data_IF_432626221506
#
_entry.id   IF_432626221506
#
_cell.length_a   1.000
_cell.length_b   1.000
_cell.length_c   1.000
_cell.angle_alpha   90.00
_cell.angle_beta   90.00
_cell.angle_gamma   90.00
#
_symmetry.space_group_name_H-M   'P 1'
#
loop_
_entity.id
_entity.type
_entity.pdbx_description
1 polymer ?
#
# COMPACT_ATOMS: atom_id res chain seq x y z
N UNK A 1 26.91 42.49 70.97
CA UNK A 1 25.63 42.03 69.69
C UNK A 1 24.82 43.08 70.15
N UNK A 2 25.18 44.31 68.98
CA UNK A 2 24.45 45.70 68.89
C UNK A 2 23.20 45.08 68.87
N UNK A 3 22.36 46.02 69.54
CA UNK A 3 20.33 45.77 69.34
C UNK A 3 20.04 45.51 68.33
N UNK A 4 20.78 46.24 67.12
CA UNK A 4 20.35 46.96 66.15
C UNK A 4 20.67 45.72 65.04
N UNK A 5 21.50 44.58 65.35
CA UNK A 5 22.32 43.26 65.05
C UNK A 5 21.19 42.42 64.94
N UNK A 6 20.84 42.25 66.35
CA UNK A 6 19.91 41.39 66.89
C UNK A 6 18.54 41.39 66.15
N UNK A 7 17.67 42.89 65.51
CA UNK A 7 16.63 43.28 64.91
C UNK A 7 16.36 42.84 63.53
N UNK A 8 18.00 43.28 63.30
CA UNK A 8 18.12 42.80 61.69
C UNK A 8 17.62 41.53 61.39
N UNK A 9 18.27 40.66 62.30
CA UNK A 9 18.79 38.76 61.99
C UNK A 9 17.37 38.75 61.95
N UNK A 10 16.77 39.03 63.63
CA UNK A 10 15.00 38.60 63.52
C UNK A 10 14.72 38.75 62.23
N UNK A 11 14.47 40.02 61.73
CA UNK A 11 13.33 40.26 60.38
C UNK A 11 13.70 39.63 58.93
N UNK A 12 14.86 38.94 58.89
CA UNK A 12 15.80 38.33 57.64
C UNK A 12 14.67 36.81 58.50
N UNK A 13 15.25 36.63 59.26
CA UNK A 13 14.65 34.53 59.76
C UNK A 13 12.94 35.00 59.68
N UNK A 14 12.33 35.86 60.05
CA UNK A 14 10.64 35.99 60.08
C UNK A 14 10.46 36.63 59.02
N UNK A 15 11.33 37.32 57.58
CA UNK A 15 10.61 37.13 56.04
C UNK A 15 11.11 36.36 55.68
N UNK A 16 12.19 35.04 55.86
CA UNK A 16 12.07 33.77 55.40
C UNK A 16 11.65 32.39 55.65
N UNK A 17 10.85 32.48 56.58
CA UNK A 17 10.08 31.70 57.12
C UNK A 17 8.14 32.48 56.64
N UNK A 18 8.45 33.36 56.52
CA UNK A 18 7.05 34.15 55.89
C UNK A 18 7.21 33.51 54.54
N UNK A 19 8.14 33.55 53.44
CA UNK A 19 8.36 33.14 52.31
C UNK A 19 7.93 32.02 52.01
N UNK A 20 8.55 31.06 53.18
CA UNK A 20 8.45 29.37 52.92
C UNK A 20 7.10 28.68 53.61
N UNK A 21 6.20 29.73 54.51
CA UNK A 21 4.95 29.37 54.96
C UNK A 21 4.06 29.78 54.00
N UNK A 22 3.66 30.86 53.49
CA UNK A 22 2.84 31.78 52.13
C UNK A 22 2.55 30.46 51.47
N UNK A 23 3.38 29.90 51.15
CA UNK A 23 3.01 28.60 49.62
C UNK A 23 2.10 27.34 50.36
N UNK A 24 2.84 27.31 51.57
CA UNK A 24 1.97 26.46 52.33
C UNK A 24 0.45 26.61 52.88
N UNK A 25 0.65 27.69 53.36
CA UNK A 25 -1.11 28.37 53.44
C UNK A 25 -1.66 28.39 52.53
N UNK A 26 -1.23 28.57 51.20
CA UNK A 26 -1.54 28.64 49.98
C UNK A 26 -2.23 27.15 49.55
N UNK A 27 -1.71 26.04 49.97
CA UNK A 27 -2.01 24.90 49.57
C UNK A 27 -2.71 24.33 50.33
N UNK A 28 -3.44 24.88 51.47
CA UNK A 28 -4.13 24.42 52.95
C UNK A 28 -5.74 25.05 52.59
N UNK A 29 -5.97 25.87 51.13
CA UNK A 29 -7.06 26.48 50.78
C UNK A 29 -7.44 26.60 49.16
N UNK A 30 -6.47 26.07 48.57
CA UNK A 30 -6.60 25.23 47.15
C UNK A 30 -7.51 24.00 47.27
N UNK A 31 -8.49 23.48 47.37
CA UNK A 31 -8.76 21.85 46.31
C UNK A 31 -8.25 22.24 44.99
N UNK A 32 -7.07 22.01 44.77
CA UNK A 32 -6.62 21.82 43.69
C UNK A 32 -6.72 19.82 43.52
N UNK A 33 -7.78 19.92 42.55
CA UNK A 33 -7.84 18.08 42.33
C UNK A 33 -6.69 18.26 41.60
N UNK A 34 -6.11 17.24 42.49
CA UNK A 34 -4.71 16.68 41.78
C UNK A 34 -5.33 15.47 40.61
N UNK A 35 -5.54 15.84 39.94
CA UNK A 35 -5.61 15.27 38.87
C UNK A 35 -4.00 15.00 38.15
N UNK A 36 -3.94 14.15 38.65
CA UNK A 36 -1.77 13.84 37.99
C UNK A 36 -2.46 14.05 36.79
N UNK A 37 -1.59 15.69 36.39
CA UNK A 37 -1.57 16.11 34.88
C UNK A 37 -0.75 14.79 34.30
N UNK A 38 -1.54 14.07 33.53
CA UNK A 38 -1.28 12.85 32.14
C UNK A 38 -0.37 13.58 31.25
N UNK A 39 0.20 14.64 31.33
CA UNK A 39 1.39 14.78 30.52
C UNK A 39 2.26 14.36 30.78
N UNK A 40 2.76 13.29 31.88
CA UNK A 40 3.99 12.34 31.61
C UNK A 40 3.99 11.12 31.82
N UNK A 41 3.00 10.63 31.30
CA UNK A 41 3.11 9.45 31.06
C UNK A 41 2.78 8.46 29.68
N UNK A 42 4.86 8.50 29.43
CA UNK A 42 5.17 8.45 27.99
C UNK A 42 4.91 7.06 27.38
N UNK A 43 4.45 6.79 26.57
CA UNK A 43 4.15 4.60 25.82
C UNK A 43 5.28 4.12 26.63
N UNK A 44 6.76 4.87 26.88
CA UNK A 44 7.89 3.68 27.56
C UNK A 44 7.33 3.51 29.10
N UNK A 45 7.15 4.63 29.33
CA UNK A 45 6.74 4.26 31.07
C UNK A 45 5.64 3.04 31.18
N UNK A 46 4.56 2.83 30.33
CA UNK A 46 3.86 1.93 30.27
C UNK A 46 4.35 0.41 30.13
N UNK A 47 5.28 0.72 28.74
CA UNK A 47 5.89 -0.42 28.15
C UNK A 47 6.70 -1.09 29.24
N UNK A 48 7.80 -0.57 30.25
CA UNK A 48 8.50 -0.46 31.33
C UNK A 48 7.72 -1.21 32.54
N UNK A 49 6.41 -0.71 32.86
CA UNK A 49 5.56 -1.27 33.92
C UNK A 49 5.29 -2.89 33.49
N UNK A 50 4.47 -2.49 32.43
CA UNK A 50 4.38 -4.09 31.43
C UNK A 50 5.29 -5.26 31.59
N UNK A 51 6.67 -4.71 31.40
CA UNK A 51 7.96 -5.70 31.67
C UNK A 51 8.48 -5.97 32.53
N UNK A 52 7.46 -4.89 33.76
CA UNK A 52 8.31 -5.16 35.54
C UNK A 52 7.11 -6.21 35.55
N UNK A 53 6.06 -6.18 35.19
CA UNK A 53 4.38 -6.80 35.65
C UNK A 53 4.95 -8.29 35.40
N UNK A 54 5.40 -8.78 34.20
CA UNK A 54 5.84 -9.74 33.42
C UNK A 54 7.22 -10.12 34.48
N UNK A 55 8.05 -9.64 34.43
CA UNK A 55 9.03 -10.07 35.17
C UNK A 55 8.98 -10.50 37.06
N UNK A 56 8.11 -10.00 37.45
CA UNK A 56 6.85 -10.28 38.99
C UNK A 56 6.63 -11.37 38.25
N UNK A 57 5.48 -11.62 37.70
CA UNK A 57 5.49 -13.05 37.48
C UNK A 57 5.93 -14.54 37.29
N UNK A 58 7.13 -13.89 36.44
CA UNK A 58 8.33 -15.27 36.14
C UNK A 58 9.03 -15.35 37.67
N UNK A 59 8.98 -14.14 38.19
CA UNK A 59 9.94 -14.70 39.88
C UNK A 59 8.69 -15.44 40.69
N UNK A 60 7.61 -15.28 40.67
CA UNK A 60 6.07 -15.94 41.54
C UNK A 60 6.05 -17.18 41.05
N UNK A 61 6.21 -17.57 39.56
CA UNK A 61 6.44 -19.05 38.99
C UNK A 61 7.48 -19.74 39.59
N UNK A 62 8.62 -18.75 39.64
CA UNK A 62 10.05 -19.52 40.01
C UNK A 62 10.15 -19.98 41.60
N UNK A 63 9.54 -19.05 42.27
CA UNK A 63 9.10 -19.48 43.65
C UNK A 63 8.28 -20.39 43.47
N UNK A 64 7.53 -20.52 43.44
CA UNK A 64 6.17 -21.60 43.52
C UNK A 64 7.52 -23.20 43.12
N UNK A 65 8.03 -23.52 41.84
CA UNK A 65 8.33 -24.26 41.77
C UNK A 65 9.81 -24.68 42.39
N UNK A 66 10.12 -23.38 43.06
CA UNK A 66 11.54 -23.71 44.41
C UNK A 66 10.55 -24.07 45.87
N UNK A 67 9.40 -24.09 45.63
CA UNK A 67 8.18 -24.66 46.86
C UNK A 67 8.32 -23.56 47.72
N UNK A 68 8.60 -22.30 47.89
CA UNK A 68 8.71 -21.59 48.65
C UNK A 68 7.21 -20.88 49.00
N UNK A 69 5.97 -21.37 48.02
CA UNK A 69 4.88 -20.69 48.00
C UNK A 69 4.23 -21.74 48.28
N UNK A 70 2.84 -21.64 48.36
CA UNK A 70 1.54 -22.72 48.84
C UNK A 70 1.04 -23.07 47.28
N UNK A 71 0.23 -23.81 47.16
CA UNK A 71 -0.75 -23.54 45.56
C UNK A 71 -1.37 -23.06 45.76
N UNK A 72 -2.25 -23.02 46.47
CA UNK A 72 -3.84 -22.08 47.06
C UNK A 72 -3.29 -20.22 46.79
N UNK A 73 -2.45 -20.07 46.93
CA UNK A 73 -1.50 -18.84 48.00
C UNK A 73 -1.15 -18.60 45.92
N UNK A 74 -0.34 -19.11 45.44
CA UNK A 74 0.26 -19.14 43.77
C UNK A 74 -0.83 -18.72 43.12
N UNK A 75 -2.12 -19.29 43.06
CA UNK A 75 -3.46 -19.27 42.06
C UNK A 75 -3.99 -18.08 42.38
N UNK A 76 -3.98 -17.67 43.52
CA UNK A 76 -4.39 -16.43 43.81
C UNK A 76 -3.86 -15.28 43.19
N UNK A 77 -1.96 -15.31 43.58
CA UNK A 77 -1.07 -14.15 43.07
C UNK A 77 -0.97 -14.25 41.55
N UNK A 78 -1.03 -15.26 41.02
CA UNK A 78 -1.05 -15.12 39.75
C UNK A 78 -2.35 -14.73 38.55
N UNK A 79 -3.40 -15.36 39.70
CA UNK A 79 -4.84 -14.97 38.71
C UNK A 79 -4.57 -12.74 39.09
N UNK A 80 -3.98 -12.65 39.56
CA UNK A 80 -3.85 -10.98 40.30
C UNK A 80 -2.64 -10.47 39.47
N UNK A 81 -2.03 -10.82 39.84
CA UNK A 81 -0.87 -10.19 38.45
C UNK A 81 -1.17 -10.49 37.01
N UNK A 82 -1.68 -11.27 36.58
CA UNK A 82 -2.47 -11.81 35.30
C UNK A 82 -3.25 -10.38 35.20
N UNK A 83 -4.36 -9.97 35.86
CA UNK A 83 -5.26 -8.85 35.48
C UNK A 83 -4.79 -7.68 35.42
N UNK A 84 -3.33 -7.64 36.42
CA UNK A 84 -2.86 -6.47 36.67
C UNK A 84 -2.11 -6.23 35.04
N UNK A 85 -1.61 -6.99 34.62
CA UNK A 85 -0.64 -7.50 33.29
C UNK A 85 -1.43 -6.72 32.14
N UNK A 86 -2.79 -7.61 32.29
CA UNK A 86 -3.64 -7.14 30.84
C UNK A 86 -4.58 -5.60 31.53
N UNK A 87 -4.71 -5.20 32.33
CA UNK A 87 -4.60 -3.41 32.12
C UNK A 87 -3.98 -3.43 31.56
N UNK A 88 -2.73 -2.88 32.02
CA UNK A 88 -1.76 -2.07 31.14
C UNK A 88 -1.92 -2.23 30.41
N UNK A 89 -1.77 -3.60 29.60
CA UNK A 89 -1.66 -3.95 27.87
C UNK A 89 -2.60 -3.22 27.46
N UNK A 90 -4.43 -2.74 27.97
CA UNK A 90 -4.73 -2.18 27.34
C UNK A 90 -4.72 -0.67 27.71
N UNK A 91 -4.07 -0.29 28.32
CA UNK A 91 -3.63 1.61 28.24
C UNK A 91 -2.78 1.73 26.93
N UNK A 92 -2.24 0.30 26.93
CA UNK A 92 -0.78 1.03 25.87
C UNK A 92 -1.73 0.88 24.35
N UNK A 93 -2.71 -0.18 24.45
CA UNK A 93 -3.48 0.01 22.93
C UNK A 93 -4.21 1.21 23.12
N UNK A 94 -5.09 1.30 23.99
CA UNK A 94 -5.53 2.83 23.62
C UNK A 94 -4.48 3.92 23.25
N UNK A 95 -3.75 4.22 24.14
CA UNK A 95 -2.51 5.07 23.43
C UNK A 95 -2.22 5.06 22.11
N UNK A 96 -1.82 3.46 21.92
CA UNK A 96 -1.05 3.67 20.73
C UNK A 96 -1.92 3.39 19.60
N UNK A 97 -3.28 3.38 19.86
CA UNK A 97 -4.19 3.48 18.35
C UNK A 97 -4.98 4.85 18.50
N UNK A 98 -5.12 5.65 19.50
CA UNK A 98 -5.10 7.66 19.39
C UNK A 98 -4.49 8.48 18.64
N UNK A 99 -2.86 7.29 18.96
CA UNK A 99 -1.32 7.88 17.93
C UNK A 99 -1.86 7.94 16.92
N UNK A 100 -2.01 6.68 16.54
CA UNK A 100 -2.54 5.69 15.15
C UNK A 100 -3.40 6.44 14.43
N UNK A 101 -4.34 6.83 14.72
CA UNK A 101 -5.19 7.30 14.22
C UNK A 101 -5.23 9.31 14.25
N UNK A 102 -4.59 9.55 14.85
CA UNK A 102 -3.89 10.98 14.23
C UNK A 102 -2.96 10.89 13.50
N UNK A 103 -2.08 9.95 13.17
CA UNK A 103 -1.26 9.91 12.24
C UNK A 103 -1.10 9.39 10.60
N UNK A 104 -2.78 8.88 11.17
CA UNK A 104 -3.10 8.20 9.64
C UNK A 104 -4.45 9.40 9.42
N UNK A 105 -5.11 10.20 10.31
CA UNK A 105 -5.78 11.32 9.51
C UNK A 105 -4.54 12.92 9.08
N UNK A 106 -3.67 12.52 9.53
CA UNK A 106 -2.20 13.63 9.17
C UNK A 106 -1.63 13.36 7.41
N UNK A 107 -1.60 11.78 7.53
CA UNK A 107 -1.14 11.05 6.55
C UNK A 107 -2.36 10.86 4.89
N UNK A 108 -3.47 10.83 5.57
CA UNK A 108 -4.74 11.03 4.93
C UNK A 108 -4.21 12.52 3.94
N UNK A 109 -4.50 13.60 4.31
CA UNK A 109 -4.58 14.60 3.99
C UNK A 109 -3.51 14.79 3.08
N UNK A 110 -2.43 14.68 3.54
CA UNK A 110 -0.93 14.40 2.60
C UNK A 110 -0.55 14.03 1.41
N UNK A 111 -1.80 12.78 1.35
CA UNK A 111 -2.10 11.85 0.31
C UNK A 111 -2.65 12.88 -0.65
N UNK A 112 -4.41 13.12 -0.06
CA UNK A 112 -4.84 13.97 -1.01
C UNK A 112 -4.32 15.00 -1.35
N UNK A 113 -3.26 16.01 -1.08
CA UNK A 113 -2.86 16.88 -1.34
C UNK A 113 -1.79 16.63 -2.48
N UNK A 114 -1.06 15.41 -2.11
CA UNK A 114 0.01 15.11 -3.08
C UNK A 114 -0.64 14.77 -4.22
N UNK A 115 -1.68 13.56 -4.43
CA UNK A 115 -2.55 13.38 -5.53
C UNK A 115 -3.39 14.81 -6.26
N UNK A 116 -3.65 15.54 -5.69
CA UNK A 116 -4.45 16.82 -5.98
C UNK A 116 -3.20 17.75 -6.91
N UNK A 117 -2.46 17.51 -6.49
CA UNK A 117 -0.91 18.08 -7.18
C UNK A 117 -0.31 17.62 -8.19
N UNK A 118 0.12 15.97 -8.26
CA UNK A 118 0.29 15.59 -9.44
C UNK A 118 -0.96 15.76 -10.25
N UNK A 119 -2.19 15.25 -10.01
CA UNK A 119 -3.23 15.61 -11.24
C UNK A 119 -3.22 17.30 -11.61
N UNK A 120 -3.21 18.11 -11.08
CA UNK A 120 -2.70 19.62 -11.66
C UNK A 120 -1.12 19.50 -12.57
N UNK A 121 -0.13 18.85 -12.43
CA UNK A 121 1.22 18.71 -13.01
C UNK A 121 0.79 17.98 -14.34
N UNK A 122 0.41 17.04 -13.95
CA UNK A 122 -0.16 15.93 -15.16
C UNK A 122 -0.93 16.58 -16.01
N UNK A 123 -2.38 17.07 -15.87
CA UNK A 123 -3.48 17.50 -16.25
C UNK A 123 -3.02 18.88 -17.37
N UNK A 124 -1.84 19.45 -16.59
CA UNK A 124 -1.31 21.21 -16.70
C UNK A 124 -0.58 20.98 -18.46
N UNK A 125 0.47 19.62 -18.28
CA UNK A 125 1.46 19.94 -19.53
C UNK A 125 1.16 18.77 -20.67
N UNK A 126 0.98 17.46 -20.24
CA UNK A 126 1.65 16.63 -20.64
C UNK A 126 0.23 15.54 -21.39
N UNK A 127 -0.86 15.06 -20.59
CA UNK A 127 -2.48 14.64 -21.66
C UNK A 127 -2.86 15.25 -22.10
N UNK A 128 -2.68 16.90 -21.73
CA UNK A 128 -3.43 17.75 -23.02
C UNK A 128 -2.80 17.60 -24.34
N UNK A 129 -1.54 17.67 -24.53
CA UNK A 129 -1.18 17.56 -25.65
C UNK A 129 -1.20 16.26 -26.51
N UNK A 130 -1.41 15.25 -25.55
CA UNK A 130 -1.29 14.16 -26.46
C UNK A 130 -2.58 13.49 -26.41
N UNK A 131 -3.78 14.02 -26.00
CA UNK A 131 -5.29 13.84 -26.49
C UNK A 131 -5.68 14.87 -27.78
N UNK A 132 -5.02 15.95 -27.72
CA UNK A 132 -5.05 17.03 -28.58
C UNK A 132 -4.55 16.21 -30.16
N UNK A 133 -3.58 15.78 -29.74
CA UNK A 133 -2.74 15.00 -31.28
C UNK A 133 -3.40 13.77 -31.70
N UNK A 134 -4.51 12.81 -30.68
CA UNK A 134 -5.13 11.52 -30.83
C UNK A 134 -6.45 12.18 -31.23
N UNK A 135 -7.19 13.24 -30.89
CA UNK A 135 -8.79 14.34 -31.38
C UNK A 135 -8.01 14.72 -32.65
N UNK A 136 -6.78 14.86 -32.84
CA UNK A 136 -6.44 15.25 -34.37
C UNK A 136 -6.58 14.23 -35.09
N UNK A 137 -5.75 13.25 -35.18
CA UNK A 137 -5.73 12.27 -35.97
C UNK A 137 -7.02 11.57 -36.01
N UNK A 138 -7.85 11.41 -35.06
CA UNK A 138 -9.17 10.85 -35.13
C UNK A 138 -10.38 11.98 -36.46
N UNK A 139 -9.95 13.07 -35.66
CA UNK A 139 -10.37 14.25 -37.34
C UNK A 139 -10.11 13.72 -38.53
N UNK A 140 -8.72 13.06 -38.93
CA UNK A 140 -7.79 12.65 -39.48
C UNK A 140 -8.55 11.98 -40.72
N UNK A 141 -8.88 10.84 -39.54
CA UNK A 141 -9.60 9.36 -40.14
C UNK A 141 -10.69 9.03 -40.52
N UNK A 142 -11.86 10.11 -39.97
CA UNK A 142 -12.98 10.54 -40.64
C UNK A 142 -13.77 10.95 -41.71
N UNK A 143 -12.14 11.64 -42.24
CA UNK A 143 -12.30 12.41 -43.72
C UNK A 143 -11.75 11.59 -44.47
N UNK A 144 -11.15 10.28 -44.58
CA UNK A 144 -10.74 9.23 -45.70
C UNK A 144 -12.38 9.31 -46.31
N UNK A 145 -12.66 9.63 -47.30
CA UNK A 145 -13.26 9.15 -48.50
C UNK A 145 -12.95 7.83 -48.70
N UNK A 146 -13.75 6.79 -48.15
CA UNK A 146 -13.70 5.57 -48.70
C UNK A 146 -14.27 4.90 -50.08
N UNK A 147 -13.72 5.15 -51.17
CA UNK A 147 -14.65 4.70 -52.21
C UNK A 147 -15.38 3.51 -52.50
N UNK A 148 -17.20 3.60 -52.24
CA UNK A 148 -17.82 2.63 -51.89
C UNK A 148 -17.71 1.51 -53.36
N UNK A 149 -16.91 2.21 -54.38
CA UNK A 149 -16.56 1.24 -55.83
C UNK A 149 -15.80 0.16 -55.78
N UNK A 150 -14.91 -0.08 -54.22
CA UNK A 150 -14.13 -1.30 -54.27
C UNK A 150 -14.89 -2.19 -53.05
N UNK A 151 -15.69 -1.77 -52.78
CA UNK A 151 -16.43 -2.63 -51.44
C UNK A 151 -17.47 -3.64 -51.97
N UNK A 152 -17.01 -5.12 -52.47
CA UNK A 152 -17.39 -6.07 -52.89
C UNK A 152 -18.31 -6.75 -51.42
N UNK A 153 -19.46 -5.99 -50.94
CA UNK A 153 -20.20 -6.63 -49.97
C UNK A 153 -20.83 -8.09 -49.96
N UNK A 154 -20.06 -8.50 -49.17
CA UNK A 154 -20.29 -10.11 -49.13
C UNK A 154 -20.80 -10.49 -47.31
N UNK A 155 -21.79 -11.20 -47.42
CA UNK A 155 -21.88 -11.33 -46.31
C UNK A 155 -22.08 -12.85 -45.69
N UNK A 156 -21.76 -13.15 -44.18
CA UNK A 156 -20.94 -14.30 -43.55
C UNK A 156 -22.78 -14.94 -43.71
N UNK A 157 -22.14 -16.60 -44.28
CA UNK A 157 -23.23 -17.71 -44.67
C UNK A 157 -23.83 -18.05 -43.07
N UNK A 158 -23.01 -17.90 -41.80
CA UNK A 158 -23.37 -18.34 -40.54
C UNK A 158 -24.57 -17.34 -40.15
N UNK A 159 -24.46 -15.90 -39.98
CA UNK A 159 -24.89 -15.26 -39.20
C UNK A 159 -25.90 -13.74 -40.22
N UNK A 160 -25.36 -13.97 -41.52
CA UNK A 160 -26.15 -12.77 -42.48
C UNK A 160 -25.25 -11.40 -41.92
N UNK A 161 -24.58 -11.05 -41.41
CA UNK A 161 -23.31 -10.10 -40.77
C UNK A 161 -22.67 -9.76 -42.20
N UNK A 162 -22.73 -8.59 -42.78
CA UNK A 162 -21.38 -8.15 -43.72
C UNK A 162 -20.08 -8.12 -43.35
N UNK A 163 -19.05 -8.70 -44.45
CA UNK A 163 -17.78 -8.11 -43.75
C UNK A 163 -16.95 -7.93 -45.56
N UNK A 164 -15.54 -7.52 -45.01
CA UNK A 164 -14.85 -7.06 -46.43
C UNK A 164 -13.66 -8.41 -46.66
N UNK A 165 -13.99 -8.27 -48.08
CA UNK A 165 -12.80 -9.70 -48.48
C UNK A 165 -11.52 -8.75 -47.90
N UNK A 166 -10.70 -9.88 -47.11
CA UNK A 166 -9.50 -10.24 -46.55
C UNK A 166 -9.94 -10.17 -44.98
N UNK A 167 -11.62 -9.94 -44.59
CA UNK A 167 -11.65 -10.83 -43.24
C UNK A 167 -11.48 -11.79 -42.86
N UNK A 168 -10.04 -12.28 -41.70
CA UNK A 168 -10.08 -13.81 -41.31
C UNK A 168 -11.34 -13.78 -40.39
N UNK A 169 -11.89 -13.55 -40.24
CA UNK A 169 -13.25 -13.38 -39.20
C UNK A 169 -14.31 -12.93 -39.02
N UNK A 170 -15.64 -13.22 -38.97
CA UNK A 170 -17.15 -12.17 -38.94
C UNK A 170 -16.84 -11.74 -37.90
N UNK A 171 -17.21 -10.39 -37.82
CA UNK A 171 -16.94 -9.09 -36.54
C UNK A 171 -18.26 -9.69 -35.98
N UNK A 172 -19.24 -10.12 -36.51
CA UNK A 172 -20.69 -10.57 -36.16
C UNK A 172 -21.04 -11.57 -35.37
N UNK A 173 -20.20 -12.65 -35.71
CA UNK A 173 -20.57 -14.04 -34.85
C UNK A 173 -18.97 -14.60 -34.58
N UNK A 174 -18.14 -14.19 -34.99
CA UNK A 174 -16.68 -14.72 -34.79
C UNK A 174 -15.95 -16.04 -35.99
N UNK A 175 -16.82 -16.73 -36.81
CA UNK A 175 -16.36 -17.55 -37.33
C UNK A 175 -15.90 -17.56 -38.43
N UNK A 176 -15.01 -18.01 -38.87
CA UNK A 176 -13.58 -17.86 -40.10
C UNK A 176 -14.86 -17.47 -41.32
N UNK A 177 -14.18 -16.65 -42.34
CA UNK A 177 -14.60 -16.30 -43.27
C UNK A 177 -14.13 -17.08 -44.49
N UNK A 178 -14.71 -17.10 -45.44
CA UNK A 178 -13.77 -18.43 -46.78
C UNK A 178 -12.86 -17.12 -47.24
N UNK A 179 -11.27 -17.28 -47.29
CA UNK A 179 -10.70 -16.31 -47.90
C UNK A 179 -10.30 -16.51 -49.19
N UNK A 180 -9.92 -16.07 -50.08
CA UNK A 180 -9.86 -15.90 -51.47
C UNK A 180 -8.85 -16.51 -51.73
N UNK A 181 -9.18 -17.55 -52.49
CA UNK A 181 -8.48 -18.87 -52.92
C UNK A 181 -6.82 -18.29 -53.35
N UNK A 182 -5.67 -18.26 -52.67
CA UNK A 182 -4.38 -18.58 -53.24
C UNK A 182 -3.29 -18.83 -52.24
N UNK A 183 -2.96 -19.80 -51.97
CA UNK A 183 -1.44 -21.01 -52.06
C UNK A 183 -1.95 -22.43 -51.30
N UNK A 184 -0.75 -23.06 -52.33
CA UNK A 184 -0.30 -24.36 -52.01
C UNK A 184 -0.84 -24.76 -50.51
N UNK A 185 -1.65 -25.48 -49.43
CA UNK A 185 -1.64 -25.84 -48.64
C UNK A 185 -0.72 -27.06 -48.37
N UNK A 186 0.19 -26.53 -47.52
CA UNK A 186 1.64 -27.94 -47.33
C UNK A 186 0.76 -28.84 -46.22
N UNK A 187 1.21 -30.25 -46.24
CA UNK A 187 0.63 -31.06 -44.90
C UNK A 187 1.63 -31.64 -44.41
N UNK A 188 1.30 -31.34 -43.17
CA UNK A 188 2.57 -31.46 -42.23
C UNK A 188 2.88 -33.00 -42.62
N UNK A 189 3.69 -33.95 -42.25
CA UNK A 189 4.49 -34.94 -42.39
C UNK A 189 3.86 -36.05 -40.86
N UNK A 190 3.99 -35.06 -39.54
CA UNK A 190 3.81 -36.26 -38.69
C UNK A 190 2.36 -36.17 -38.22
N UNK A 191 1.11 -35.30 -39.02
CA UNK A 191 -0.09 -35.21 -38.05
C UNK A 191 -1.18 -34.96 -39.18
N UNK A 192 -0.33 -34.78 -40.66
CA UNK A 192 -1.45 -34.27 -41.84
C UNK A 192 -2.06 -32.92 -41.32
N UNK A 193 -1.84 -32.29 -40.88
CA UNK A 193 -2.23 -30.79 -40.45
C UNK A 193 -1.63 -29.83 -41.55
N UNK A 194 -2.84 -28.96 -42.12
CA UNK A 194 -2.04 -28.25 -42.96
C UNK A 194 -1.79 -26.53 -42.73
N UNK A 195 -0.32 -26.77 -43.19
CA UNK A 195 0.28 -25.45 -42.61
C UNK A 195 0.79 -24.13 -44.27
N UNK A 196 1.41 -23.41 -43.52
CA UNK A 196 1.56 -22.37 -44.44
C UNK A 196 3.04 -22.32 -44.82
N UNK A 197 3.76 -21.83 -45.99
CA UNK A 197 5.27 -21.81 -46.50
C UNK A 197 5.65 -20.56 -45.58
N UNK A 198 6.91 -21.16 -44.49
CA UNK A 198 6.94 -20.14 -43.84
C UNK A 198 7.53 -20.38 -42.34
N UNK A 199 5.94 -21.40 -41.98
CA UNK A 199 5.92 -21.77 -40.19
C UNK A 199 6.93 -22.80 -39.52
N UNK A 200 7.73 -22.20 -38.73
CA UNK A 200 8.39 -23.30 -38.15
C UNK A 200 8.29 -23.96 -37.75
N UNK A 201 7.05 -24.09 -36.74
CA UNK A 201 6.77 -25.57 -36.45
C UNK A 201 4.60 -25.61 -36.56
N UNK A 202 4.49 -27.09 -36.80
CA UNK A 202 3.26 -27.28 -36.98
C UNK A 202 2.64 -27.09 -35.37
N UNK A 203 1.68 -25.86 -36.03
CA UNK A 203 0.28 -25.32 -35.17
C UNK A 203 -0.49 -26.56 -34.31
N UNK A 204 -0.75 -27.76 -35.05
CA UNK A 204 -1.58 -28.52 -34.36
C UNK A 204 -0.90 -30.02 -32.89
N UNK A 205 0.41 -30.01 -33.75
CA UNK A 205 1.01 -31.12 -33.29
C UNK A 205 2.73 -30.83 -32.72
N UNK A 206 3.44 -29.50 -33.10
CA UNK A 206 4.59 -28.85 -32.55
C UNK A 206 5.72 -29.31 -33.55
N UNK A 207 5.65 -30.00 -34.29
CA UNK A 207 6.45 -30.77 -35.14
C UNK A 207 7.22 -29.35 -35.73
N UNK A 208 8.72 -29.55 -35.95
CA UNK A 208 9.69 -28.77 -36.70
C UNK A 208 8.92 -29.01 -38.21
N UNK A 209 8.47 -27.70 -39.31
CA UNK A 209 8.43 -27.90 -40.82
C UNK A 209 9.36 -27.75 -41.38
N UNK A 210 9.72 -27.97 -42.28
CA UNK A 210 10.61 -27.96 -43.33
C UNK A 210 10.88 -26.39 -43.73
N UNK A 211 11.73 -25.59 -43.70
CA UNK A 211 12.15 -24.23 -43.88
C UNK A 211 12.29 -24.01 -45.66
N UNK A 212 11.66 -24.08 -46.32
CA UNK A 212 12.07 -23.27 -47.53
C UNK A 212 12.09 -22.28 -48.04
N UNK A 213 13.34 -21.28 -47.05
CA UNK A 213 13.02 -19.91 -47.40
C UNK A 213 14.13 -19.96 -48.64
N UNK A 214 14.17 -19.25 -49.68
CA UNK A 214 15.01 -19.37 -50.72
C UNK A 214 15.75 -18.90 -50.57
N UNK A 215 17.40 -19.15 -50.57
CA UNK A 215 18.69 -18.60 -49.94
C UNK A 215 19.03 -17.39 -51.15
N UNK A 216 18.54 -16.47 -50.63
CA UNK A 216 19.14 -14.70 -51.09
C UNK A 216 20.48 -14.92 -50.74
N UNK A 217 21.42 -14.52 -51.70
CA UNK A 217 23.21 -14.75 -51.89
C UNK A 217 23.43 -13.10 -50.81
N UNK A 218 24.39 -13.50 -49.29
CA UNK A 218 24.54 -12.65 -48.60
C UNK A 218 26.10 -11.60 -49.10
N UNK A 219 25.93 -10.67 -49.26
CA UNK A 219 26.95 -9.66 -49.84
C UNK A 219 27.91 -9.25 -48.77
N UNK A 220 28.86 -9.38 -48.88
CA UNK A 220 30.14 -9.12 -47.63
C UNK A 220 30.51 -7.83 -47.42
N UNK A 221 30.18 -7.21 -46.48
CA UNK A 221 31.38 -5.94 -45.95
C UNK A 221 32.00 -5.52 -45.41
N UNK A 222 33.16 -4.96 -46.67
CA UNK A 222 34.55 -5.02 -46.28
C UNK A 222 34.38 -3.54 -45.83
N UNK A 223 35.12 -3.32 -44.13
CA UNK A 223 35.08 -2.00 -43.40
C UNK A 223 36.58 -1.88 -43.95
N UNK A 224 36.82 -0.29 -44.85
CA UNK A 224 38.25 0.09 -44.45
C UNK A 224 38.94 0.88 -43.45
#
# INVERSE_FOLDING_TARGET
>A
MDAFTLLTTIVLVAGAFGLILYPLWQQSHAEIPLQPSRIGQTMEEYQARYQATLAAIKDLMFDYEMGKIAPDDYDRLLAKSKLEAAEIRQQIDRLSHSTAITSAATLDVEIERLVSQLRQNQLGNGHHTLLREVDAEIEFLKNIQLDPAKIDEAACLHCGHAFLPGDAFCGGCGQPLPEPIAQPALACSACGYIYQAGDAFCARCGAALPDERPLQPVEEVTTG
#
